data_IF_269470172230
#
_entry.id   IF_269470172230
#
_cell.length_a   1.000
_cell.length_b   1.000
_cell.length_c   1.000
_cell.angle_alpha   90.00
_cell.angle_beta   90.00
_cell.angle_gamma   90.00
#
_symmetry.space_group_name_H-M   'P 1'
#
loop_
_entity.id
_entity.type
_entity.pdbx_description
1 polymer ?
#
# COMPACT_ATOMS: atom_id res chain seq x y z
N UNK A 1 40.42 -42.89 23.82
CA UNK A 1 40.00 -41.90 23.16
C UNK A 1 39.18 -41.96 22.11
N UNK A 2 37.66 -41.35 22.94
CA UNK A 2 36.50 -41.23 22.09
C UNK A 2 35.93 -39.85 21.38
N UNK A 3 36.31 -40.18 20.19
CA UNK A 3 36.14 -38.75 18.96
C UNK A 3 34.64 -38.44 19.32
N UNK A 4 34.32 -37.40 19.31
CA UNK A 4 33.03 -36.42 19.50
C UNK A 4 32.34 -36.35 17.63
N UNK A 5 31.48 -37.42 17.92
CA UNK A 5 30.63 -36.75 16.48
C UNK A 5 29.73 -35.93 16.50
N UNK A 6 30.53 -34.31 15.77
CA UNK A 6 29.47 -33.56 15.39
C UNK A 6 28.71 -33.50 14.44
N UNK A 7 27.27 -33.43 14.87
CA UNK A 7 26.45 -33.58 13.55
C UNK A 7 26.47 -32.48 12.36
N UNK A 8 26.48 -33.01 11.34
CA UNK A 8 26.90 -32.64 9.87
C UNK A 8 25.47 -31.42 9.66
N UNK A 9 25.99 -30.24 9.49
CA UNK A 9 24.90 -29.38 9.11
C UNK A 9 24.02 -29.72 7.88
N UNK A 10 22.49 -30.08 8.04
CA UNK A 10 21.56 -30.91 6.84
C UNK A 10 20.71 -29.70 7.35
N UNK A 11 20.52 -29.12 5.61
CA UNK A 11 19.22 -28.57 4.89
C UNK A 11 17.93 -29.24 4.65
N UNK A 12 17.21 -28.76 5.76
CA UNK A 12 15.81 -29.57 4.70
C UNK A 12 15.22 -28.67 4.09
N UNK A 13 14.46 -29.41 3.15
CA UNK A 13 13.54 -28.79 1.76
C UNK A 13 11.92 -28.95 2.30
N UNK A 14 11.89 -28.13 2.65
CA UNK A 14 9.99 -27.83 2.66
C UNK A 14 9.10 -27.72 1.74
N UNK A 15 8.80 -28.46 1.59
CA UNK A 15 7.76 -28.54 0.27
C UNK A 15 6.95 -27.23 0.39
N UNK A 16 7.26 -26.16 -0.64
CA UNK A 16 6.11 -25.13 -0.41
C UNK A 16 4.76 -25.79 -1.72
N UNK A 17 3.61 -25.11 -1.68
CA UNK A 17 2.23 -25.32 -2.17
C UNK A 17 1.69 -24.07 -2.11
N UNK A 18 1.35 -23.69 -3.41
CA UNK A 18 -0.05 -22.71 -3.62
C UNK A 18 -0.87 -22.73 -3.08
N UNK A 19 -1.11 -22.07 -2.20
CA UNK A 19 -2.18 -22.08 -1.25
C UNK A 19 -2.70 -20.80 -1.69
N UNK A 20 -4.42 -21.04 -1.95
CA UNK A 20 -5.25 -20.45 -3.06
C UNK A 20 -5.16 -19.26 -1.93
N UNK A 21 -5.62 -17.80 -2.09
CA UNK A 21 -5.72 -16.07 -1.53
C UNK A 21 -6.67 -16.60 -0.28
N UNK A 22 -6.34 -16.37 0.71
CA UNK A 22 -7.74 -16.30 1.59
C UNK A 22 -8.41 -15.15 1.20
N UNK A 23 -9.50 -15.52 1.93
CA UNK A 23 -10.99 -14.53 1.80
C UNK A 23 -9.51 -12.77 2.13
N UNK A 24 -9.95 -11.75 1.32
CA UNK A 24 -9.65 -10.90 1.38
C UNK A 24 -9.57 -10.28 3.01
N UNK A 25 -8.33 -9.66 3.73
CA UNK A 25 -8.78 -9.21 4.97
C UNK A 25 -9.25 -8.08 5.37
N UNK A 26 -10.55 -8.01 6.35
CA UNK A 26 -10.91 -6.46 6.20
C UNK A 26 -9.57 -5.55 6.32
N UNK A 27 -10.37 -4.36 5.72
CA UNK A 27 -9.48 -2.92 6.21
C UNK A 27 -8.89 -2.62 7.52
N UNK A 28 -7.89 -2.79 7.47
CA UNK A 28 -7.41 -2.25 8.64
C UNK A 28 -7.54 -0.50 9.24
N UNK A 29 -7.43 -0.13 8.14
CA UNK A 29 -7.22 1.43 8.24
C UNK A 29 -8.71 1.92 7.17
N UNK A 30 -8.97 3.06 8.24
CA UNK A 30 -10.28 3.69 7.29
C UNK A 30 -9.03 4.81 7.00
N UNK A 31 -9.61 5.33 5.33
CA UNK A 31 -8.44 6.06 4.90
C UNK A 31 -9.82 7.28 4.57
N UNK A 32 -9.42 8.69 5.23
CA UNK A 32 -10.49 9.66 4.58
C UNK A 32 -9.18 10.59 3.70
N UNK A 33 -10.11 11.32 2.32
CA UNK A 33 -9.27 11.95 1.24
C UNK A 33 -10.25 12.87 1.43
N UNK A 34 -9.69 14.45 1.37
CA UNK A 34 -10.42 15.56 0.63
C UNK A 34 -10.42 15.52 -0.92
N UNK A 35 -11.60 14.89 -1.67
CA UNK A 35 -11.48 15.06 -3.10
C UNK A 35 -11.40 15.97 -3.82
N UNK A 36 -11.94 16.92 -3.41
CA UNK A 36 -11.61 18.32 -4.03
C UNK A 36 -9.79 19.03 -4.21
N UNK A 37 -8.85 18.72 -2.95
CA UNK A 37 -7.89 18.77 -2.94
C UNK A 37 -7.12 17.61 -3.79
N UNK A 38 -7.54 16.62 -3.23
CA UNK A 38 -6.73 15.35 -4.28
C UNK A 38 -6.32 15.28 -5.78
N UNK A 39 -7.54 16.27 -6.88
CA UNK A 39 -7.59 16.10 -7.69
C UNK A 39 -7.19 17.61 -8.04
N UNK A 40 -6.74 18.29 -7.37
CA UNK A 40 -6.16 19.78 -7.59
C UNK A 40 -4.62 19.55 -7.12
N UNK A 41 -4.15 18.07 -6.71
CA UNK A 41 -2.96 17.98 -6.23
C UNK A 41 -3.08 17.05 -7.52
N UNK A 42 -3.26 16.36 -7.59
CA UNK A 42 -3.76 15.37 -9.24
C UNK A 42 -3.55 16.48 -10.36
N UNK A 43 -4.05 17.38 -10.96
CA UNK A 43 -4.26 18.28 -11.63
C UNK A 43 -2.58 18.98 -11.97
N UNK A 44 -1.72 19.43 -10.68
CA UNK A 44 -1.04 20.02 -10.11
C UNK A 44 0.14 19.21 -10.78
N UNK A 45 0.28 18.22 -10.68
CA UNK A 45 0.97 16.82 -10.96
C UNK A 45 1.22 16.65 -11.81
N UNK A 46 0.15 16.36 -13.11
CA UNK A 46 -0.02 15.86 -14.42
C UNK A 46 0.69 17.46 -15.16
N UNK A 47 0.45 18.61 -14.97
CA UNK A 47 0.98 19.78 -15.41
C UNK A 47 2.31 19.77 -15.36
N UNK A 48 2.67 19.12 -14.04
CA UNK A 48 4.49 19.50 -13.70
C UNK A 48 5.38 18.56 -14.44
N UNK A 49 4.74 17.19 -14.19
CA UNK A 49 4.98 16.15 -15.65
C UNK A 49 4.85 15.89 -16.56
N UNK A 50 4.13 17.17 -17.84
CA UNK A 50 4.17 17.26 -19.03
C UNK A 50 2.72 16.05 -19.22
N UNK A 51 1.96 15.79 -18.55
CA UNK A 51 1.33 14.95 -18.77
C UNK A 51 2.06 13.32 -18.73
N UNK A 52 2.71 13.28 -17.73
CA UNK A 52 3.34 11.97 -17.60
C UNK A 52 2.00 10.89 -16.53
N UNK A 53 0.97 10.60 -16.25
CA UNK A 53 -0.15 10.41 -16.14
C UNK A 53 0.28 9.23 -14.87
N UNK A 54 1.30 8.13 -15.32
CA UNK A 54 1.57 7.27 -14.40
C UNK A 54 2.46 7.82 -13.13
N UNK A 55 2.98 8.82 -13.76
CA UNK A 55 3.79 9.65 -12.52
C UNK A 55 2.73 10.41 -11.56
N UNK A 56 2.07 10.94 -12.05
CA UNK A 56 0.78 11.82 -11.28
C UNK A 56 0.14 10.81 -10.33
N UNK A 57 -0.43 9.50 -11.12
CA UNK A 57 -1.20 8.75 -10.91
C UNK A 57 -0.76 7.95 -9.16
N UNK A 58 0.87 7.89 -9.69
CA UNK A 58 1.70 7.37 -8.25
C UNK A 58 1.24 8.35 -6.30
N UNK A 59 0.85 9.38 -7.18
CA UNK A 59 1.09 10.21 -5.31
C UNK A 59 -0.35 9.93 -5.47
N UNK A 60 -0.92 10.53 -4.47
CA UNK A 60 -0.48 10.25 -2.88
C UNK A 60 0.28 9.36 -2.49
N UNK A 61 0.28 7.78 -2.55
CA UNK A 61 0.78 6.81 -2.50
C UNK A 61 1.28 5.82 -3.48
N UNK A 62 2.51 5.25 -3.07
CA UNK A 62 3.40 4.18 -3.90
C UNK A 62 2.35 3.06 -4.78
N UNK A 63 1.64 2.40 -3.39
CA UNK A 63 0.56 1.53 -3.03
C UNK A 63 -0.60 1.47 -4.23
N UNK A 64 -0.65 3.04 -4.62
CA UNK A 64 -2.13 3.01 -5.54
C UNK A 64 -3.39 3.00 -5.02
N UNK A 65 -3.28 3.29 -3.73
CA UNK A 65 -4.48 3.51 -2.76
C UNK A 65 -5.72 4.56 -3.21
N UNK A 66 -5.08 5.88 -3.79
CA UNK A 66 -5.79 6.40 -4.64
C UNK A 66 -6.35 6.45 -6.22
N UNK A 67 -5.32 5.20 -6.95
CA UNK A 67 -5.47 5.20 -8.29
C UNK A 67 -6.76 4.81 -8.93
N UNK A 68 -8.26 4.64 -8.18
CA UNK A 68 -9.26 4.41 -8.68
C UNK A 68 -9.81 5.32 -9.66
N UNK A 69 -10.05 5.09 -10.92
CA UNK A 69 -10.53 6.27 -12.09
C UNK A 69 -12.10 6.44 -11.81
N UNK A 70 -12.56 5.27 -11.54
CA UNK A 70 -13.93 5.42 -11.68
C UNK A 70 -14.61 5.31 -10.68
N UNK A 71 -15.34 6.15 -9.60
CA UNK A 71 -16.19 6.32 -8.88
C UNK A 71 -15.79 7.80 -7.54
N UNK A 72 -15.11 8.29 -8.49
CA UNK A 72 -14.75 9.70 -7.38
C UNK A 72 -13.85 10.00 -7.14
N UNK A 73 -12.42 9.01 -7.07
CA UNK A 73 -11.20 9.57 -5.98
C UNK A 73 -11.33 8.91 -4.94
N UNK A 74 -12.58 7.55 -4.41
CA UNK A 74 -12.32 6.96 -3.09
C UNK A 74 -11.69 5.87 -3.05
N UNK A 75 -10.78 5.76 -1.96
CA UNK A 75 -9.63 5.72 -1.53
C UNK A 75 -9.55 3.82 -1.23
N UNK A 76 -9.05 3.02 -2.23
CA UNK A 76 -9.19 1.30 -1.88
C UNK A 76 -8.25 1.36 -0.93
N UNK A 77 -9.37 1.36 0.44
CA UNK A 77 -9.00 1.13 1.76
C UNK A 77 -8.42 -0.47 2.24
N UNK A 78 -8.54 -1.66 1.04
CA UNK A 78 -7.99 -3.13 1.19
C UNK A 78 -6.55 -2.72 0.55
N UNK A 79 -5.58 -1.66 0.19
CA UNK A 79 -4.52 -1.49 -0.25
C UNK A 79 -3.78 -0.45 1.09
N UNK A 80 -4.42 0.01 2.19
CA UNK A 80 -3.75 0.30 2.89
C UNK A 80 -2.89 -0.52 4.16
N UNK A 81 -1.86 -0.10 3.85
CA UNK A 81 -0.64 -1.05 5.31
C UNK A 81 -0.59 0.32 6.23
N UNK A 82 -1.13 1.73 6.09
CA UNK A 82 -0.85 2.32 7.17
C UNK A 82 0.44 2.90 7.43
N UNK A 83 1.55 3.33 6.43
CA UNK A 83 2.64 3.65 6.13
C UNK A 83 2.87 4.81 6.46
N UNK A 84 1.65 5.59 6.82
CA UNK A 84 1.02 6.98 6.87
C UNK A 84 2.31 8.24 5.70
N UNK A 85 2.92 7.83 5.04
CA UNK A 85 3.86 8.44 4.20
C UNK A 85 2.97 9.45 3.39
N UNK A 86 1.87 9.52 2.97
CA UNK A 86 0.89 10.10 2.37
C UNK A 86 0.32 11.25 3.30
N UNK A 87 -0.15 10.68 4.74
CA UNK A 87 -0.70 12.11 5.38
C UNK A 87 0.75 12.66 6.01
N UNK A 88 1.76 12.27 6.02
CA UNK A 88 3.00 13.50 6.14
C UNK A 88 3.25 14.07 5.24
N UNK A 89 3.26 13.97 3.84
CA UNK A 89 3.58 14.56 2.98
C UNK A 89 2.36 15.07 2.25
N UNK A 90 1.38 14.83 2.54
CA UNK A 90 0.08 15.71 2.34
C UNK A 90 -0.96 15.54 3.35
N UNK A 91 -0.96 16.32 4.33
CA UNK A 91 -1.01 16.32 5.68
C UNK A 91 -3.17 16.52 5.47
N UNK A 92 -3.10 17.92 4.65
CA UNK A 92 -4.21 18.68 4.27
C UNK A 92 -5.24 17.73 3.01
N UNK A 93 -4.54 16.83 2.52
CA UNK A 93 -5.65 16.11 1.93
C UNK A 93 -5.84 14.62 2.30
N UNK A 94 -4.79 13.70 2.96
CA UNK A 94 -5.17 12.49 3.75
C UNK A 94 -5.00 12.22 4.92
N UNK A 95 -6.38 11.56 5.99
CA UNK A 95 -5.65 11.15 7.15
C UNK A 95 -6.53 9.93 6.93
N UNK A 96 -5.57 8.93 7.94
CA UNK A 96 -5.31 7.54 8.11
C UNK A 96 -6.14 7.44 9.41
N UNK A 97 -7.16 6.57 9.56
CA UNK A 97 -7.48 6.41 10.99
C UNK A 97 -7.24 4.91 11.07
N UNK A 98 -7.60 4.43 12.47
CA UNK A 98 -7.60 2.93 12.49
C UNK A 98 -9.03 2.69 12.54
N UNK A 99 -9.40 1.42 11.96
CA UNK A 99 -10.94 1.25 11.61
C UNK A 99 -11.13 0.76 13.27
N UNK A 100 -12.55 1.20 13.30
CA UNK A 100 -13.36 1.36 14.43
C UNK A 100 -13.68 0.05 15.14
N UNK A 101 -13.49 -0.88 13.94
CA UNK A 101 -13.98 -2.46 14.44
C UNK A 101 -12.99 -3.07 14.43
#
# INVERSE_FOLDING_TARGET
MTATVMPAYHRYHIETRLTPDLVPHPPRFRVRVKKHRLLAMALKEVLAHRGNLRVALSRPCVYGVYSRPVGGLAPREELCVGCLRCTVEHPEVVQILPHPD
#
